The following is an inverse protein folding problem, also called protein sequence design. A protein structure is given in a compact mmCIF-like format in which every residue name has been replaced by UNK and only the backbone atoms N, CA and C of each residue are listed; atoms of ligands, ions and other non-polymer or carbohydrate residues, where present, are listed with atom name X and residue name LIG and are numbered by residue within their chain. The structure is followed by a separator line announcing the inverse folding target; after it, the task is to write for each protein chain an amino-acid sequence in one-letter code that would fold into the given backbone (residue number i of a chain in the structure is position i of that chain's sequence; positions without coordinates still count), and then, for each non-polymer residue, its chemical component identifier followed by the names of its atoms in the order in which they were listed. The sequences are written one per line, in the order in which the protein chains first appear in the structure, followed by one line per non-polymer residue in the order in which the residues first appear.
data_IF_968922045954
#
_entry.id   IF_968922045954
#
_cell.length_a   1.000
_cell.length_b   1.000
_cell.length_c   1.000
_cell.angle_alpha   90.00
_cell.angle_beta   90.00
_cell.angle_gamma   90.00
#
_symmetry.space_group_name_H-M   'P 1'
#
loop_
_entity.id
_entity.type
_entity.pdbx_description
1 polymer ?
#
# COMPACT_ATOMS: atom_id res chain seq x y z
N UNK A 1 -29.60 -59.49 -3.38
CA UNK A 1 -29.75 -58.15 -3.10
C UNK A 1 -28.43 -57.49 -3.03
N UNK A 2 -28.23 -56.79 -4.36
CA UNK A 2 -26.97 -56.66 -4.73
C UNK A 2 -26.43 -54.88 -3.83
N UNK A 3 -25.46 -54.64 -3.01
CA UNK A 3 -24.48 -53.77 -2.91
C UNK A 3 -23.96 -52.79 -3.38
N UNK A 4 -24.81 -51.73 -3.61
CA UNK A 4 -24.40 -50.65 -4.27
C UNK A 4 -23.36 -49.72 -3.68
N UNK A 5 -21.79 -50.10 -4.23
CA UNK A 5 -20.67 -49.57 -3.62
C UNK A 5 -20.38 -47.79 -4.23
N UNK A 6 -21.29 -46.55 -3.78
CA UNK A 6 -20.83 -45.49 -4.17
C UNK A 6 -19.43 -44.78 -4.27
N UNK A 7 -18.81 -44.50 -5.12
CA UNK A 7 -17.33 -44.06 -4.85
C UNK A 7 -16.95 -42.46 -4.67
N UNK A 8 -16.79 -41.97 -3.00
CA UNK A 8 -16.47 -40.80 -2.67
C UNK A 8 -15.50 -40.55 -3.81
N UNK A 9 -15.95 -39.48 -4.46
CA UNK A 9 -14.76 -38.61 -5.11
C UNK A 9 -14.54 -37.73 -4.06
N UNK A 10 -13.23 -37.16 -3.79
CA UNK A 10 -12.95 -36.01 -3.13
C UNK A 10 -12.77 -34.68 -4.12
N UNK A 11 -13.82 -34.14 -3.51
CA UNK A 11 -13.97 -32.81 -4.05
C UNK A 11 -12.90 -31.77 -4.28
N UNK A 12 -12.35 -31.25 -5.07
CA UNK A 12 -11.59 -30.30 -4.52
C UNK A 12 -12.31 -28.97 -4.55
N UNK A 13 -12.20 -28.60 -2.87
CA UNK A 13 -12.59 -26.98 -2.43
C UNK A 13 -11.59 -26.21 -3.16
N UNK A 14 -12.40 -25.46 -4.09
CA UNK A 14 -11.61 -24.47 -4.58
C UNK A 14 -11.85 -23.30 -3.70
N UNK A 15 -11.15 -22.83 -2.68
CA UNK A 15 -11.21 -21.86 -2.10
C UNK A 15 -11.41 -20.38 -3.41
N UNK A 16 -12.67 -19.75 -3.07
CA UNK A 16 -12.77 -18.88 -3.89
C UNK A 16 -12.25 -17.40 -3.49
N UNK A 17 -11.57 -17.11 -3.68
CA UNK A 17 -10.48 -15.33 -3.70
C UNK A 17 -11.90 -14.72 -3.01
N UNK A 18 -11.95 -14.24 -1.58
CA UNK A 18 -13.42 -13.06 -1.40
C UNK A 18 -13.11 -11.93 -1.87
N UNK A 19 -14.18 -11.54 -2.67
CA UNK A 19 -14.30 -10.64 -3.12
C UNK A 19 -13.61 -9.08 -2.36
N UNK A 20 -12.91 -8.31 -2.75
CA UNK A 20 -12.45 -6.81 -2.63
C UNK A 20 -13.63 -5.89 -2.60
N UNK A 21 -14.13 -5.17 -1.34
CA UNK A 21 -14.97 -3.92 -1.26
C UNK A 21 -13.90 -3.06 -1.46
N UNK A 22 -14.67 -2.21 -2.75
CA UNK A 22 -14.04 -0.56 -2.98
C UNK A 22 -14.84 0.17 -2.40
N UNK A 23 -14.21 0.49 -1.05
CA UNK A 23 -14.82 1.83 0.00
C UNK A 23 -14.63 2.99 -1.14
N UNK A 24 -14.69 3.07 -2.01
CA UNK A 24 -14.17 4.54 -2.68
C UNK A 24 -15.50 5.51 -3.41
N UNK A 25 -16.36 3.74 -3.21
CA UNK A 25 -18.01 4.16 -4.04
C UNK A 25 -19.03 4.66 -2.68
N UNK A 26 -18.22 4.26 -1.74
CA UNK A 26 -19.80 4.26 -0.63
C UNK A 26 -19.22 5.79 0.13
N UNK A 27 -18.38 6.69 -0.62
CA UNK A 27 -18.31 8.26 0.02
C UNK A 27 -18.44 9.07 -1.16
N UNK A 28 -19.45 10.40 -1.05
CA UNK A 28 -19.74 11.25 -2.40
C UNK A 28 -19.01 12.49 -2.89
N UNK A 29 -18.26 12.64 -3.64
CA UNK A 29 -16.88 13.49 -4.18
C UNK A 29 -17.34 14.80 -4.03
N UNK A 30 -16.49 15.89 -3.92
CA UNK A 30 -16.25 17.16 -4.23
C UNK A 30 -14.89 17.78 -4.83
N UNK A 31 -15.53 18.81 -5.48
CA UNK A 31 -14.75 19.54 -6.48
C UNK A 31 -14.10 20.91 -6.01
N UNK A 32 -12.96 21.29 -6.07
CA UNK A 32 -12.49 21.97 -7.37
C UNK A 32 -10.74 22.09 -7.41
N UNK A 33 -10.06 22.27 -8.60
CA UNK A 33 -8.65 23.25 -9.01
C UNK A 33 -7.62 22.70 -9.35
N UNK A 34 -6.92 22.46 -10.49
CA UNK A 34 -5.56 22.20 -10.94
C UNK A 34 -4.60 23.18 -10.63
N UNK A 35 -3.41 22.67 -10.37
CA UNK A 35 -2.48 23.48 -11.12
C UNK A 35 -1.31 22.39 -11.93
N UNK A 36 -1.31 22.55 -12.98
CA UNK A 36 -0.63 22.26 -14.30
C UNK A 36 1.21 22.26 -14.17
N UNK A 37 2.03 22.59 -13.10
CA UNK A 37 3.07 23.53 -13.23
C UNK A 37 4.35 22.31 -12.99
N UNK A 38 4.45 21.00 -12.92
CA UNK A 38 5.32 20.17 -12.76
C UNK A 38 6.12 19.50 -13.96
N UNK A 39 7.43 20.08 -13.96
CA UNK A 39 8.57 19.84 -15.42
C UNK A 39 9.84 18.37 -14.94
N UNK A 40 8.83 17.64 -15.30
CA UNK A 40 9.83 16.27 -15.52
C UNK A 40 9.69 15.64 -16.73
N UNK A 41 10.47 14.58 -17.04
CA UNK A 41 10.45 13.24 -18.30
C UNK A 41 9.14 12.87 -18.47
N UNK A 42 8.93 12.47 -17.12
CA UNK A 42 7.40 12.05 -16.97
C UNK A 42 5.91 13.02 -16.79
N UNK A 43 6.53 14.42 -17.46
CA UNK A 43 5.10 15.29 -17.45
C UNK A 43 4.24 15.17 -18.50
N UNK A 44 4.66 14.42 -20.05
CA UNK A 44 3.87 13.91 -21.15
C UNK A 44 3.12 12.46 -20.80
N UNK A 45 3.61 11.89 -19.90
CA UNK A 45 2.66 10.56 -18.95
C UNK A 45 3.20 9.62 -20.19
N UNK A 46 4.38 8.94 -20.80
CA UNK A 46 4.59 7.91 -21.66
C UNK A 46 5.23 6.88 -21.25
N UNK A 47 4.90 5.74 -21.45
CA UNK A 47 5.04 4.22 -20.85
C UNK A 47 6.60 4.43 -20.51
N UNK A 48 7.49 4.45 -21.59
CA UNK A 48 8.90 4.77 -21.50
C UNK A 48 9.21 5.11 -20.06
N UNK A 49 8.87 5.83 -19.48
CA UNK A 49 9.34 6.71 -18.05
C UNK A 49 9.26 5.56 -17.19
N UNK A 50 8.24 5.00 -17.21
CA UNK A 50 8.07 3.99 -16.43
C UNK A 50 8.56 2.47 -16.72
N UNK A 51 8.88 2.53 -17.30
CA UNK A 51 10.17 1.36 -17.60
C UNK A 51 11.58 1.44 -17.47
N UNK A 52 11.61 2.98 -17.31
CA UNK A 52 13.01 3.58 -16.82
C UNK A 52 13.24 3.36 -15.47
N UNK A 53 12.22 3.58 -15.11
CA UNK A 53 11.74 3.35 -13.40
C UNK A 53 11.81 1.83 -12.60
N UNK A 54 11.10 1.23 -13.51
CA UNK A 54 11.46 -0.18 -13.16
C UNK A 54 12.71 -0.95 -13.48
N UNK A 55 13.45 -0.94 -14.93
CA UNK A 55 14.57 -0.68 -15.00
C UNK A 55 16.17 -0.14 -13.78
N UNK A 56 15.38 0.87 -13.51
CA UNK A 56 16.59 1.56 -12.18
C UNK A 56 16.02 0.83 -10.73
N UNK A 57 14.98 0.53 -10.58
CA UNK A 57 14.70 -0.11 -9.26
C UNK A 57 15.15 -1.86 -9.19
N UNK A 58 15.07 -2.33 -10.06
CA UNK A 58 15.90 -3.85 -10.36
C UNK A 58 16.85 -3.80 -10.83
N UNK A 59 17.67 -2.90 -10.94
CA UNK A 59 18.95 -2.32 -10.71
C UNK A 59 19.50 -2.32 -9.36
N UNK A 60 18.59 -1.28 -8.62
CA UNK A 60 19.25 -1.01 -6.97
C UNK A 60 18.55 -2.57 -5.87
N UNK A 61 17.78 -3.27 -6.53
CA UNK A 61 17.33 -4.19 -5.29
C UNK A 61 18.36 -5.18 -5.97
N UNK A 62 18.98 -5.12 -6.98
CA UNK A 62 19.82 -6.21 -7.07
C UNK A 62 21.29 -5.62 -6.53
N UNK A 63 21.38 -4.03 -6.27
CA UNK A 63 22.90 -3.96 -5.56
C UNK A 63 22.41 -4.58 -3.80
N UNK A 64 21.12 -4.23 -3.15
CA UNK A 64 20.89 -4.66 -2.30
C UNK A 64 21.14 -5.96 -1.83
N UNK A 65 20.27 -6.58 -2.38
CA UNK A 65 20.57 -8.10 -2.54
C UNK A 65 21.63 -8.95 -2.17
N UNK A 66 23.14 -8.26 -3.24
CA UNK A 66 24.25 -8.81 -2.99
C UNK A 66 25.15 -8.45 -2.22
N UNK A 67 24.54 -7.32 -0.93
CA UNK A 67 24.58 -7.26 0.24
C UNK A 67 24.43 -7.61 1.09
N UNK A 68 22.82 -8.34 1.07
CA UNK A 68 22.00 -8.45 2.01
C UNK A 68 21.28 -7.58 3.17
N UNK A 69 21.20 -6.36 2.07
CA UNK A 69 20.66 -5.16 3.00
C UNK A 69 19.34 -5.17 3.30
N UNK A 70 19.12 -4.73 4.50
CA UNK A 70 17.44 -5.09 4.69
C UNK A 70 16.63 -4.34 4.23
N UNK A 71 16.92 -2.97 3.52
CA UNK A 71 16.01 -2.49 2.49
C UNK A 71 15.62 -3.18 1.26
N UNK A 72 16.40 -4.25 1.22
CA UNK A 72 16.08 -4.95 -0.40
C UNK A 72 14.86 -5.75 -0.18
N UNK A 73 13.53 -5.85 1.33
CA UNK A 73 12.73 -6.05 1.11
C UNK A 73 12.02 -5.37 0.61
N UNK A 74 11.65 -4.01 1.26
CA UNK A 74 10.78 -3.19 0.40
C UNK A 74 11.14 -2.75 -1.07
N UNK A 75 12.17 -2.41 -1.37
CA UNK A 75 12.57 -2.38 -2.56
C UNK A 75 11.92 -3.31 -3.52
N UNK A 76 11.47 -4.67 -3.14
CA UNK A 76 11.26 -6.10 -3.76
C UNK A 76 10.35 -5.34 -3.98
N UNK A 77 9.35 -5.47 -2.62
CA UNK A 77 7.69 -5.35 -3.10
C UNK A 77 7.44 -4.39 -3.46
N UNK A 78 8.17 -2.96 -3.38
CA UNK A 78 7.70 -1.72 -4.32
C UNK A 78 8.47 -1.89 -6.12
N UNK A 79 9.31 -2.61 -6.14
CA UNK A 79 9.46 -2.63 -7.55
C UNK A 79 8.33 -3.93 -8.51
N UNK A 80 7.61 -5.15 -7.36
CA UNK A 80 7.04 -5.71 -8.00
C UNK A 80 5.54 -4.81 -8.18
N UNK A 81 4.84 -4.13 -7.19
CA UNK A 81 3.96 -3.23 -7.42
C UNK A 81 4.21 -2.51 -8.53
N UNK A 82 5.59 -1.73 -8.87
CA UNK A 82 5.51 -1.00 -9.91
C UNK A 82 5.59 -1.61 -11.45
N UNK A 83 6.14 -2.94 -11.03
CA UNK A 83 5.82 -3.73 -12.52
C UNK A 83 4.38 -4.21 -12.69
N UNK A 84 3.11 -4.53 -11.68
CA UNK A 84 2.31 -4.83 -11.61
C UNK A 84 1.39 -3.55 -12.40
N UNK A 85 2.07 -2.22 -11.58
CA UNK A 85 1.17 -1.02 -12.29
C UNK A 85 1.49 -0.92 -13.61
N UNK A 86 3.09 -0.86 -14.13
CA UNK A 86 3.26 -1.14 -15.79
C UNK A 86 1.93 -1.95 -16.53
N UNK A 87 1.85 -2.88 -16.44
CA UNK A 87 1.28 -3.98 -16.84
C UNK A 87 -0.01 -3.48 -17.39
N UNK A 88 -0.37 -3.35 -15.59
CA UNK A 88 -2.22 -2.68 -16.02
C UNK A 88 -2.35 -1.24 -16.88
N UNK A 89 -1.35 -0.69 -16.91
CA UNK A 89 -1.06 0.80 -17.60
C UNK A 89 -1.46 0.10 -19.40
N UNK A 90 -1.04 -1.15 -19.95
CA UNK A 90 -1.34 -1.21 -20.96
C UNK A 90 -2.56 -1.73 -21.21
N UNK A 91 -3.64 -1.95 -20.41
CA UNK A 91 -4.80 -2.87 -20.22
C UNK A 91 -5.46 -1.96 -20.66
N UNK A 92 -6.31 -2.17 -22.39
CA UNK A 92 -7.21 -0.65 -22.71
C UNK A 92 -8.31 -0.27 -21.71
N UNK A 93 -8.48 0.89 -21.10
CA UNK A 93 -9.64 1.33 -20.25
C UNK A 93 -9.53 0.90 -18.74
N UNK A 94 -8.40 0.21 -18.66
CA UNK A 94 -8.45 -0.12 -17.08
C UNK A 94 -8.28 1.41 -16.49
N UNK A 95 -7.36 2.15 -16.62
CA UNK A 95 -7.38 3.58 -16.53
C UNK A 95 -8.26 4.81 -17.05
N UNK A 96 -8.81 5.85 -16.96
CA UNK A 96 -9.33 6.88 -17.40
C UNK A 96 -8.06 7.79 -17.50
N UNK A 97 -7.47 7.95 -17.51
CA UNK A 97 -6.18 8.88 -17.80
C UNK A 97 -4.66 8.32 -17.25
N UNK A 98 -4.50 7.53 -18.64
CA UNK A 98 -3.09 6.75 -18.14
C UNK A 98 -2.06 7.88 -17.71
N UNK A 99 -1.77 8.66 -18.98
CA UNK A 99 -0.67 9.96 -18.75
C UNK A 99 -0.22 10.54 -17.25
N UNK A 100 -1.66 10.53 -16.84
CA UNK A 100 -1.68 11.32 -15.39
C UNK A 100 -0.88 10.20 -14.51
N UNK A 101 -1.81 8.46 -14.96
CA UNK A 101 -0.69 7.38 -13.66
C UNK A 101 0.61 7.06 -14.29
N UNK A 102 0.67 7.61 -15.49
CA UNK A 102 2.28 7.40 -15.42
C UNK A 102 3.22 8.69 -14.32
N UNK A 103 2.75 9.79 -14.53
CA UNK A 103 3.30 10.79 -13.80
C UNK A 103 3.29 10.55 -12.28
N UNK A 104 1.73 10.13 -11.61
CA UNK A 104 1.44 9.52 -10.36
C UNK A 104 2.87 8.82 -9.89
N UNK A 105 3.16 7.40 -10.54
CA UNK A 105 3.87 6.23 -10.33
C UNK A 105 5.40 7.06 -10.44
N UNK A 106 5.82 7.56 -11.77
CA UNK A 106 6.79 8.42 -11.37
C UNK A 106 7.01 10.04 -9.99
N UNK A 107 6.49 10.49 -9.83
CA UNK A 107 6.56 11.23 -8.38
C UNK A 107 6.20 10.43 -7.45
N UNK A 108 6.04 9.48 -7.03
CA UNK A 108 5.88 8.73 -6.07
C UNK A 108 6.65 7.91 -6.21
N UNK A 109 7.61 7.35 -7.01
CA UNK A 109 8.82 6.71 -7.19
C UNK A 109 10.13 7.49 -6.60
N UNK A 110 9.65 8.64 -7.10
CA UNK A 110 10.96 10.02 -6.25
C UNK A 110 10.88 10.29 -4.69
N UNK A 111 9.93 9.86 -4.03
CA UNK A 111 9.57 10.34 -2.77
C UNK A 111 10.23 9.19 -1.60
N UNK A 112 10.23 7.62 -2.70
CA UNK A 112 11.26 6.89 -1.93
C UNK A 112 12.72 7.06 -2.61
N UNK A 113 12.74 7.06 -3.58
CA UNK A 113 14.13 6.78 -4.29
C UNK A 113 15.19 7.84 -4.44
N UNK A 114 14.55 9.19 -3.94
CA UNK A 114 15.30 10.25 -3.53
C UNK A 114 15.70 10.63 -1.60
N UNK A 115 14.82 9.77 -1.06
CA UNK A 115 15.46 9.77 0.47
C UNK A 115 16.35 8.43 0.35
N UNK A 116 16.09 7.57 -0.36
CA UNK A 116 16.92 6.25 -0.33
C UNK A 116 18.74 7.08 -0.77
N UNK A 117 18.78 8.01 -1.97
CA UNK A 117 20.25 8.65 -2.15
C UNK A 117 20.25 9.42 -0.79
N UNK A 118 19.69 9.91 -0.57
CA UNK A 118 19.80 11.00 0.47
C UNK A 118 20.54 10.35 2.66
N UNK A 119 19.87 9.04 2.37
CA UNK A 119 20.26 8.13 3.31
C UNK A 119 21.91 7.76 2.98
N UNK A 120 22.03 7.25 1.84
CA UNK A 120 23.26 6.41 1.27
C UNK A 120 24.32 7.68 1.53
N UNK A 121 23.89 8.74 0.99
CA UNK A 121 24.95 10.11 1.15
C UNK A 121 25.33 10.36 2.54
N UNK A 122 24.42 10.20 3.42
CA UNK A 122 25.09 10.75 4.52
C UNK A 122 24.10 12.27 5.15
N UNK A 123 23.11 12.13 3.80
CA UNK A 123 22.44 13.47 4.28
C UNK A 123 21.05 13.36 4.87
N UNK A 124 21.12 12.75 6.20
CA UNK A 124 20.25 12.33 6.86
C UNK A 124 18.77 13.26 7.24
N UNK A 125 19.60 14.85 7.41
CA UNK A 125 18.66 16.08 7.56
C UNK A 125 17.15 16.03 6.45
N UNK A 126 17.91 16.03 5.38
CA UNK A 126 17.09 15.72 3.74
C UNK A 126 16.28 14.48 3.94
N UNK A 127 16.23 12.97 4.40
CA UNK A 127 15.39 12.67 4.84
C UNK A 127 14.39 12.36 5.93
N UNK A 128 12.85 11.91 4.89
CA UNK A 128 11.80 12.54 6.25
C UNK A 128 11.90 11.06 7.72
N UNK A 129 11.18 11.60 8.64
CA UNK A 129 11.59 11.33 9.73
C UNK A 129 10.91 9.76 9.65
N UNK A 130 9.90 9.53 8.89
CA UNK A 130 9.43 7.88 8.76
C UNK A 130 10.52 6.96 7.88
N UNK A 131 10.70 7.66 7.19
CA UNK A 131 12.12 6.77 6.02
C UNK A 131 13.37 6.67 7.03
N UNK A 132 13.80 7.82 7.80
CA UNK A 132 14.87 7.48 8.83
C UNK A 132 14.70 6.58 9.62
N UNK A 133 13.77 6.18 10.16
CA UNK A 133 13.31 5.02 11.04
C UNK A 133 13.39 4.04 9.79
N UNK A 134 12.72 3.33 9.31
CA UNK A 134 12.85 2.67 8.77
C UNK A 134 15.09 2.25 7.71
N UNK A 135 15.42 3.21 7.27
CA UNK A 135 16.77 2.95 7.07
C UNK A 135 17.25 2.72 8.12
N UNK A 136 17.32 3.31 9.42
CA UNK A 136 18.43 3.10 10.02
C UNK A 136 17.87 1.73 11.08
N UNK A 137 16.56 1.44 10.87
CA UNK A 137 16.39 -0.11 11.03
C UNK A 137 16.62 -1.09 10.12
N UNK A 138 17.25 -1.18 9.06
CA UNK A 138 17.75 -1.64 8.18
C UNK A 138 18.92 -1.50 8.13
N UNK A 139 19.36 -0.54 8.12
CA UNK A 139 21.46 -0.65 8.23
C UNK A 139 21.40 -1.58 9.99
N UNK A 140 21.03 -1.36 10.96
CA UNK A 140 20.99 -2.06 12.31
C UNK A 140 20.89 -3.46 12.44
N UNK A 141 20.16 -3.85 11.20
CA UNK A 141 20.16 -5.40 10.51
C UNK A 141 18.53 -5.67 11.99
N UNK A 142 17.60 -4.71 12.25
CA UNK A 142 16.87 -5.24 13.56
C UNK A 142 15.93 -5.82 13.81
N UNK A 143 14.94 -6.13 12.31
CA UNK A 143 13.94 -6.33 12.19
C UNK A 143 13.79 -7.32 11.00
N UNK A 144 13.36 -8.96 11.60
CA UNK A 144 12.68 -9.50 10.00
C UNK A 144 12.20 -8.66 9.22
N UNK A 145 12.29 -9.43 7.96
CA UNK A 145 11.86 -9.22 6.44
C UNK A 145 10.40 -8.80 6.87
N UNK A 146 9.19 -8.88 7.17
CA UNK A 146 8.00 -8.42 7.71
C UNK A 146 7.67 -7.03 8.19
N UNK A 147 9.27 -7.17 9.02
CA UNK A 147 9.21 -5.39 9.90
C UNK A 147 9.70 -4.77 9.13
N UNK A 148 10.66 -4.76 8.07
CA UNK A 148 11.01 -4.02 7.25
C UNK A 148 10.57 -3.31 6.19
N UNK A 149 9.71 -4.64 5.62
CA UNK A 149 8.14 -4.82 4.89
C UNK A 149 7.68 -3.24 5.37
N UNK A 150 7.01 -3.47 6.23
CA UNK A 150 6.05 -2.47 7.05
C UNK A 150 6.83 -1.62 7.53
N UNK A 151 7.82 -0.88 7.78
CA UNK A 151 8.83 0.12 7.72
C UNK A 151 8.45 0.74 7.18
N UNK A 152 8.89 0.42 5.42
CA UNK A 152 9.13 1.23 3.99
C UNK A 152 7.20 1.33 3.89
N UNK A 153 6.72 -0.03 4.01
CA UNK A 153 4.74 0.44 3.93
C UNK A 153 4.53 1.80 4.18
N UNK A 154 4.71 2.07 5.73
CA UNK A 154 4.63 2.85 6.47
C UNK A 154 4.99 4.60 6.33
N UNK A 155 5.73 4.20 5.36
CA UNK A 155 7.28 5.80 5.04
C UNK A 155 6.37 6.13 3.52
N UNK A 156 6.44 4.79 2.63
CA UNK A 156 5.49 4.96 1.30
C UNK A 156 4.23 5.60 1.08
N UNK A 157 3.01 4.95 2.16
CA UNK A 157 1.68 4.71 1.80
C UNK A 157 1.19 5.83 2.53
N UNK A 158 1.35 6.09 4.24
CA UNK A 158 1.35 6.70 5.10
C UNK A 158 1.98 8.03 5.12
N UNK A 159 2.81 8.47 4.90
CA UNK A 159 3.81 9.50 4.45
C UNK A 159 3.95 9.83 3.43
N UNK A 160 4.23 9.58 2.33
CA UNK A 160 4.78 10.28 0.89
C UNK A 160 3.23 9.92 0.24
N UNK A 161 2.54 9.45 0.05
CA UNK A 161 1.01 9.53 -0.57
C UNK A 161 0.46 10.16 -0.54
N UNK A 162 -0.32 10.63 0.67
CA UNK A 162 -0.69 12.02 0.59
C UNK A 162 -0.04 13.32 -0.12
N UNK A 163 1.04 13.53 -0.03
CA UNK A 163 1.48 14.43 -0.30
C UNK A 163 2.05 14.59 -1.96
N UNK A 164 2.36 13.53 -2.12
CA UNK A 164 2.33 12.92 -3.44
C UNK A 164 0.73 13.49 -4.48
N UNK A 165 -0.49 13.02 -3.75
CA UNK A 165 -1.46 13.07 -4.36
C UNK A 165 -1.63 14.49 -4.59
N UNK A 166 -1.56 15.04 -3.15
CA UNK A 166 -1.50 16.53 -2.93
C UNK A 166 -0.73 17.68 -4.21
N UNK A 167 0.45 17.16 -4.67
CA UNK A 167 1.17 17.62 -5.20
C UNK A 167 0.97 17.48 -7.15
N UNK A 168 0.50 16.11 -7.22
CA UNK A 168 -0.14 15.70 -8.61
C UNK A 168 -1.35 16.08 -8.80
N UNK A 169 -2.20 16.19 -7.96
CA UNK A 169 -3.50 17.09 -8.34
C UNK A 169 -4.28 16.25 -8.12
N UNK A 170 -5.55 16.30 -7.21
CA UNK A 170 -7.19 15.50 -7.04
C UNK A 170 -8.16 15.37 -8.46
N UNK A 171 -8.04 16.69 -9.20
CA UNK A 171 -9.13 16.43 -10.36
C UNK A 171 -8.40 16.67 -11.69
N UNK A 172 -9.24 16.16 -12.47
CA UNK A 172 -8.34 16.70 -14.42
C UNK A 172 -9.09 18.15 -14.87
N UNK A 173 -8.71 18.59 -15.49
CA UNK A 173 -9.17 20.03 -16.07
C UNK A 173 -10.70 20.67 -16.34
N UNK A 174 -11.39 19.44 -16.16
CA UNK A 174 -12.58 19.45 -16.39
C UNK A 174 -13.16 19.50 -15.05
N UNK A 175 -12.45 19.45 -14.00
CA UNK A 175 -13.18 18.97 -12.75
C UNK A 175 -13.62 17.85 -11.79
N UNK A 176 -13.37 16.97 -12.93
CA UNK A 176 -13.34 15.59 -12.40
C UNK A 176 -12.14 14.59 -11.42
N UNK A 177 -13.17 14.13 -10.80
CA UNK A 177 -12.18 13.59 -9.61
C UNK A 177 -11.15 12.51 -10.11
N UNK A 178 -9.89 12.73 -9.86
CA UNK A 178 -9.12 11.66 -10.44
C UNK A 178 -9.09 10.55 -9.54
N UNK A 179 -9.49 10.37 -8.27
CA UNK A 179 -9.92 9.00 -7.05
C UNK A 179 -9.93 7.64 -8.22
N UNK A 180 -10.81 7.28 -8.88
CA UNK A 180 -11.29 6.47 -9.48
C UNK A 180 -10.08 5.57 -10.12
N UNK A 181 -9.06 6.57 -10.81
CA UNK A 181 -7.67 5.78 -11.30
C UNK A 181 -6.86 5.47 -10.52
N UNK A 182 -6.79 6.21 -8.77
CA UNK A 182 -6.38 6.09 -7.59
C UNK A 182 -6.52 4.29 -7.21
N UNK A 183 -7.89 4.37 -7.18
CA UNK A 183 -8.57 3.21 -6.83
C UNK A 183 -7.90 1.71 -7.39
N UNK A 184 -8.19 2.28 -8.68
CA UNK A 184 -8.03 1.11 -9.81
C UNK A 184 -6.43 -0.01 -9.64
N UNK A 185 -5.82 1.05 -8.46
CA UNK A 185 -4.48 0.41 -7.86
C UNK A 185 -5.03 -0.81 -6.91
N UNK A 186 -6.00 -0.48 -6.57
CA UNK A 186 -6.09 -1.84 -5.42
C UNK A 186 -6.69 -2.97 -5.96
N UNK A 187 -6.54 -3.50 -6.93
CA UNK A 187 -7.36 -4.35 -8.08
C UNK A 187 -6.37 -5.26 -8.06
N UNK A 188 -4.88 -5.08 -8.05
CA UNK A 188 -3.78 -5.84 -7.98
C UNK A 188 -3.04 -6.15 -6.74
N UNK A 189 -2.78 -4.93 -5.73
CA UNK A 189 -2.35 -5.25 -4.96
C UNK A 189 -2.14 -6.48 -4.09
N UNK A 190 -3.38 -7.26 -4.11
CA UNK A 190 -3.37 -8.99 -3.33
C UNK A 190 -2.41 -9.53 -4.15
N UNK A 191 -2.68 -9.85 -5.33
CA UNK A 191 -2.01 -10.66 -6.20
C UNK A 191 -0.62 -10.49 -5.99
N UNK A 192 0.52 -8.97 -5.74
CA UNK A 192 1.28 -8.78 -5.97
C UNK A 192 1.90 -9.27 -4.29
N UNK A 193 1.12 -9.05 -3.74
CA UNK A 193 1.35 -9.71 -2.31
C UNK A 193 1.80 -10.94 -2.19
N UNK A 194 0.89 -11.79 -2.81
CA UNK A 194 0.54 -13.10 -2.98
C UNK A 194 1.94 -13.71 -3.46
N UNK A 195 2.42 -12.90 -4.67
CA UNK A 195 3.51 -13.42 -5.61
C UNK A 195 4.66 -13.01 -5.13
N UNK A 196 4.88 -12.13 -4.21
CA UNK A 196 6.11 -11.36 -3.82
C UNK A 196 6.96 -12.32 -2.45
N UNK A 197 5.87 -12.76 -1.71
CA UNK A 197 6.00 -13.60 -0.44
C UNK A 197 7.07 -14.89 -0.80
N UNK A 198 6.23 -15.40 -1.08
CA UNK A 198 7.45 -17.13 -1.91
C UNK A 198 8.56 -16.40 -2.46
N UNK A 199 9.10 -15.26 -3.25
CA UNK A 199 10.31 -14.54 -3.32
C UNK A 199 10.82 -14.03 -2.37
N UNK A 200 10.52 -13.56 -1.12
CA UNK A 200 11.13 -12.88 -0.26
C UNK A 200 11.52 -14.37 0.68
N UNK A 201 10.94 -15.47 0.76
CA UNK A 201 11.25 -16.60 1.21
C UNK A 201 12.67 -17.48 0.96
N UNK A 202 12.22 -17.33 -0.72
CA UNK A 202 13.28 -18.05 -1.40
C UNK A 202 14.50 -16.96 -0.87
N UNK A 203 14.36 -16.13 -1.05
CA UNK A 203 15.97 -14.87 -1.52
C UNK A 203 16.67 -14.27 -0.28
N UNK A 204 15.69 -14.01 0.94
CA UNK A 204 15.93 -13.31 1.52
C UNK A 204 15.67 -13.48 3.62
N UNK A 205 14.43 -14.49 3.38
CA UNK A 205 14.19 -14.55 4.85
C UNK A 205 13.31 -15.88 5.08
N UNK A 206 13.89 -16.89 5.33
CA UNK A 206 12.61 -17.73 5.09
C UNK A 206 11.80 -17.87 6.36
N UNK A 207 11.71 -17.36 7.25
CA UNK A 207 10.34 -17.07 8.09
C UNK A 207 9.69 -16.00 7.91
N UNK A 208 9.54 -15.28 6.77
CA UNK A 208 8.32 -15.12 6.43
C UNK A 208 7.02 -15.17 5.90
N UNK A 209 6.52 -15.59 6.88
CA UNK A 209 4.98 -16.27 6.37
C UNK A 209 4.44 -15.88 5.20
N UNK A 210 3.54 -16.95 4.65
CA UNK A 210 3.27 -16.86 3.12
C UNK A 210 1.64 -17.35 3.50
N UNK A 211 1.56 -17.75 4.52
CA UNK A 211 -0.35 -18.48 5.03
C UNK A 211 -0.91 -16.92 4.88
N UNK A 212 -1.73 -17.61 3.95
CA UNK A 212 -3.07 -16.06 4.09
C UNK A 212 -4.29 -16.12 5.53
N UNK A 213 -4.20 -17.37 5.97
CA UNK A 213 -4.93 -17.70 6.70
C UNK A 213 -4.63 -17.33 8.41
N UNK A 214 -3.67 -17.89 8.53
CA UNK A 214 -3.22 -17.96 9.96
C UNK A 214 -2.68 -16.80 10.65
N UNK A 215 -1.63 -15.49 9.79
CA UNK A 215 -1.47 -14.29 10.45
C UNK A 215 -2.51 -12.98 9.74
N UNK A 216 -2.05 -12.00 11.15
CA UNK A 216 -2.66 -10.74 11.31
C UNK A 216 -2.37 -9.94 9.81
N UNK A 217 -1.19 -10.28 9.20
CA UNK A 217 -0.61 -9.64 8.67
C UNK A 217 -0.29 -10.22 7.09
N UNK A 218 -0.83 -11.60 6.34
CA UNK A 218 -0.79 -12.17 5.45
C UNK A 218 -2.25 -12.44 4.85
N UNK A 219 -2.33 -11.93 3.31
CA UNK A 219 -3.12 -12.28 2.73
C UNK A 219 -4.69 -11.96 2.72
N UNK A 220 -5.03 -11.45 3.58
CA UNK A 220 -6.72 -9.86 3.70
C UNK A 220 -6.69 -8.81 4.44
N UNK A 221 -5.69 -9.31 5.70
CA UNK A 221 -5.66 -8.46 6.67
C UNK A 221 -4.85 -7.23 5.97
N UNK A 222 -3.91 -7.36 5.53
CA UNK A 222 -2.98 -6.25 5.29
C UNK A 222 -3.21 -5.88 3.82
N UNK A 223 -3.96 -6.17 2.94
CA UNK A 223 -4.88 -6.11 1.57
C UNK A 223 -5.33 -5.01 2.43
N UNK A 224 -6.26 -5.10 3.34
CA UNK A 224 -7.40 -3.95 3.85
C UNK A 224 -6.84 -2.59 4.61
N UNK A 225 -5.74 -3.09 5.14
CA UNK A 225 -5.26 -2.43 5.52
C UNK A 225 -4.39 -1.19 5.00
N UNK A 226 -3.40 -1.64 3.94
CA UNK A 226 -3.43 -1.12 2.54
C UNK A 226 -4.42 -0.11 1.66
N UNK A 227 -5.65 -0.73 1.65
CA UNK A 227 -6.39 -0.07 0.80
C UNK A 227 -6.96 0.99 2.16
N UNK A 228 -7.20 0.91 3.19
CA UNK A 228 -7.30 1.98 4.77
C UNK A 228 -6.36 2.48 4.11
N UNK A 229 -5.18 2.48 4.36
CA UNK A 229 -4.20 3.80 4.44
C UNK A 229 -3.98 4.71 2.99
N UNK A 230 -4.21 3.71 2.07
CA UNK A 230 -4.51 4.39 0.55
C UNK A 230 -5.90 5.38 0.99
N UNK A 231 -6.78 5.02 0.96
CA UNK A 231 -8.41 6.00 1.49
C UNK A 231 -7.64 7.52 1.93
N UNK A 232 -7.08 7.03 3.57
CA UNK A 232 -6.78 7.88 4.23
C UNK A 232 -5.79 8.78 3.96
N UNK A 233 -4.57 8.93 2.92
CA UNK A 233 -3.82 9.34 2.25
C UNK A 233 -4.46 10.20 1.00
N UNK A 234 -5.85 9.79 0.31
CA UNK A 234 -6.22 10.72 -0.52
C UNK A 234 -7.22 11.87 0.29
N UNK A 235 -7.83 11.02 1.43
CA UNK A 235 -8.51 11.90 2.46
C UNK A 235 -7.65 13.42 2.82
N UNK A 236 -6.54 12.89 3.18
CA UNK A 236 -5.19 13.75 3.67
C UNK A 236 -5.05 14.74 2.17
N UNK A 237 -4.95 14.13 1.49
CA UNK A 237 -4.01 14.80 0.14
C UNK A 237 -5.24 16.17 0.42
N UNK A 238 -6.40 16.00 0.34
CA UNK A 238 -8.55 16.29 -0.14
C UNK A 238 -7.92 17.84 0.83
N UNK A 239 -7.72 17.07 2.33
CA UNK A 239 -7.48 18.24 3.13
C UNK A 239 -6.48 19.49 3.15
N UNK A 240 -5.28 19.31 2.54
CA UNK A 240 -4.04 19.49 2.25
C UNK A 240 -4.21 20.69 1.21
N UNK A 241 -5.30 20.04 0.36
CA UNK A 241 -5.38 21.01 -0.90
C UNK A 241 -6.64 21.94 -1.14
N UNK A 242 -7.73 21.24 -0.43
CA UNK A 242 -8.99 22.55 0.01
C UNK A 242 -9.01 22.55 1.04
N UNK A 243 -8.39 22.43 2.25
CA UNK A 243 -8.81 22.57 3.18
C UNK A 243 -8.62 23.82 3.65
N UNK A 244 -8.94 24.77 4.69
CA UNK A 244 -7.80 25.91 5.23
C UNK A 244 -6.26 25.89 5.82
N UNK A 245 -5.98 26.99 5.51
CA UNK A 245 -4.21 27.42 5.58
C UNK A 245 -3.75 26.56 6.44
N UNK A 246 -4.60 26.18 8.01
CA UNK A 246 -3.81 26.16 9.24
C UNK A 246 -4.18 24.63 9.20
N UNK A 247 -5.72 24.17 8.47
CA UNK A 247 -5.97 22.29 8.95
C UNK A 247 -4.82 21.67 7.70
N UNK A 248 -4.53 22.18 6.61
CA UNK A 248 -3.67 21.66 5.63
C UNK A 248 -2.32 21.71 6.98
N UNK A 249 -1.98 22.22 6.84
CA UNK A 249 -0.37 22.60 8.09
C UNK A 249 -0.75 21.50 8.99
N UNK A 250 -1.67 21.59 9.90
CA UNK A 250 -2.25 20.29 10.67
C UNK A 250 -2.11 18.66 10.27
N UNK A 251 -2.55 18.74 9.37
CA UNK A 251 -2.53 17.60 8.17
C UNK A 251 -1.25 17.23 8.21
N UNK A 252 -0.35 18.00 7.80
CA UNK A 252 1.07 17.64 7.37
C UNK A 252 2.16 17.53 8.76
N UNK A 253 1.82 18.25 9.29
CA UNK A 253 2.61 17.85 10.85
C UNK A 253 1.87 16.72 11.59
N UNK A 254 0.30 16.20 11.37
CA UNK A 254 -0.03 14.61 11.46
C UNK A 254 1.11 13.83 10.84
N UNK A 255 1.00 13.89 9.53
CA UNK A 255 1.58 13.01 8.46
C UNK A 255 2.94 12.78 9.06
N UNK A 256 3.66 13.20 9.10
CA UNK A 256 4.84 13.50 10.04
C UNK A 256 4.83 12.88 11.12
N UNK A 257 4.50 13.12 12.16
CA UNK A 257 4.36 12.67 13.40
C UNK A 257 3.63 10.94 13.20
N UNK A 258 2.59 11.04 12.57
CA UNK A 258 2.10 9.79 12.64
C UNK A 258 2.54 8.68 12.14
N UNK A 259 3.43 8.95 10.77
CA UNK A 259 4.24 7.43 10.74
C UNK A 259 5.84 7.39 11.06
N UNK A 260 6.05 8.82 11.67
CA UNK A 260 7.06 8.36 12.29
C UNK A 260 6.74 7.58 13.56
N UNK A 261 5.76 7.53 14.61
CA UNK A 261 4.99 6.80 15.24
C UNK A 261 4.69 5.53 15.39
N UNK A 262 4.31 5.31 14.32
CA UNK A 262 3.63 4.05 13.32
C UNK A 262 5.27 3.36 13.10
N UNK A 263 6.13 3.97 12.96
CA UNK A 263 7.76 3.77 12.67
C UNK A 263 8.22 2.50 13.62
N UNK A 264 8.08 3.97 14.94
CA UNK A 264 8.41 3.37 16.49
C UNK A 264 7.94 2.20 17.15
N UNK A 265 6.64 1.91 16.88
CA UNK A 265 5.59 0.51 16.98
C UNK A 265 6.10 -0.44 16.34
N UNK A 266 6.34 -0.24 15.30
CA UNK A 266 6.34 -1.72 14.40
C UNK A 266 8.11 -1.67 15.01
N UNK A 267 8.88 -0.81 14.98
CA UNK A 267 10.00 -1.31 15.21
C UNK A 267 9.95 -1.85 16.97
N UNK A 268 9.74 -1.29 17.58
CA UNK A 268 9.45 -2.04 18.97
C UNK A 268 8.71 -3.80 18.90
N UNK A 269 7.92 -3.61 18.74
CA UNK A 269 7.12 -4.84 18.31
C UNK A 269 7.59 -5.62 17.59
N UNK A 270 8.64 -5.77 16.77
CA UNK A 270 9.37 -6.67 15.68
C UNK A 270 10.45 -6.99 15.76
N UNK A 271 11.19 -6.06 17.12
CA UNK A 271 12.94 -6.18 17.23
C UNK A 271 12.91 -7.47 17.39
N UNK A 272 14.07 -8.17 16.40
CA UNK A 272 14.89 -9.57 17.00
C UNK A 272 14.87 -9.21 18.48
N UNK A 273 14.60 -10.17 19.43
CA UNK A 273 14.93 -10.47 20.90
C UNK A 273 16.33 -10.91 21.31
N UNK A 274 16.96 -11.55 20.15
CA UNK A 274 18.59 -12.00 20.32
C UNK A 274 18.96 -12.03 18.51
N UNK A 275 20.21 -12.37 18.53
CA UNK A 275 20.96 -12.03 17.28
C UNK A 275 21.11 -13.27 16.67
N UNK A 276 20.33 -14.19 17.25
CA UNK A 276 20.19 -15.76 16.17
C UNK A 276 19.12 -15.80 15.25
N UNK A 277 18.38 -15.53 15.18
CA UNK A 277 16.85 -15.10 14.31
C UNK A 277 17.70 -13.90 12.70
N UNK A 278 18.65 -12.86 13.81
CA UNK A 278 19.43 -11.84 12.45
C UNK A 278 19.98 -12.47 11.57
N UNK A 279 20.75 -13.33 12.55
CA UNK A 279 22.14 -14.15 11.88
C UNK A 279 22.07 -14.94 11.08
N UNK A 280 20.67 -15.80 11.42
CA UNK A 280 20.02 -16.75 10.40
C UNK A 280 19.64 -16.74 8.94
N UNK A 281 18.96 -15.04 9.48
CA UNK A 281 18.29 -14.74 7.63
C UNK A 281 19.32 -14.17 6.91
N UNK A 282 20.56 -13.70 7.53
CA UNK A 282 21.56 -13.29 6.90
C UNK A 282 22.37 -14.35 5.94
N UNK A 283 22.58 -14.95 6.88
CA UNK A 283 23.09 -16.61 6.47
C UNK A 283 22.14 -16.88 5.07
N UNK A 284 20.91 -17.05 5.96
CA UNK A 284 20.31 -17.10 4.42
C UNK A 284 20.45 -16.23 3.50
N UNK A 285 20.14 -15.16 3.24
CA UNK A 285 20.49 -14.24 2.22
C UNK A 285 21.89 -14.46 1.61
N UNK A 286 23.10 -14.71 1.98
CA UNK A 286 24.45 -14.85 1.82
C UNK A 286 24.30 -15.89 0.58
N UNK A 287 23.38 -17.10 1.04
CA UNK A 287 23.41 -18.49 0.42
C UNK A 287 22.48 -18.06 -1.03
N UNK A 288 21.41 -17.42 -0.78
CA UNK A 288 20.30 -17.14 -1.55
C UNK A 288 19.73 -15.77 -2.32
N UNK A 289 20.55 -14.68 -1.59
CA UNK A 289 19.70 -13.73 -2.27
C UNK A 289 19.95 -13.49 -3.67
N UNK A 290 20.86 -13.85 -4.47
CA UNK A 290 21.25 -13.78 -5.52
C UNK A 290 20.18 -14.97 -6.58
N UNK A 291 19.78 -15.89 -5.62
CA UNK A 291 18.32 -16.60 -7.00
C UNK A 291 17.51 -16.09 -6.92
N UNK A 292 17.67 -15.29 -8.22
CA UNK A 292 16.91 -14.28 -8.85
C UNK A 292 16.40 -15.64 -10.04
N UNK A 293 15.48 -15.93 -9.77
CA UNK A 293 15.09 -16.77 -11.13
C UNK A 293 14.50 -15.76 -12.69
N UNK A 294 14.06 -14.91 -12.42
CA UNK A 294 13.85 -13.65 -13.68
C UNK A 294 12.29 -14.01 -13.75
N UNK A 295 11.83 -13.94 -12.38
CA UNK A 295 10.54 -13.39 -12.31
C UNK A 295 10.07 -11.82 -13.29
N UNK A 296 9.56 -12.04 -14.26
CA UNK A 296 9.60 -11.00 -15.30
C UNK A 296 8.39 -9.81 -14.79
N UNK A 297 7.92 -10.40 -13.83
CA UNK A 297 6.25 -9.41 -13.01
C UNK A 297 5.31 -9.43 -13.94
N UNK A 298 5.05 -10.55 -14.61
CA UNK A 298 4.01 -10.70 -15.23
C UNK A 298 2.65 -11.49 -14.61
N UNK A 299 1.51 -10.08 -13.58
CA UNK A 299 0.95 -10.31 -13.15
C UNK A 299 -0.45 -10.64 -13.70
N UNK A 300 -0.50 -10.44 -15.26
CA UNK A 300 -2.02 -10.57 -15.92
C UNK A 300 -1.69 -11.69 -16.61
N UNK A 301 -0.88 -12.47 -16.62
CA UNK A 301 -0.61 -13.43 -17.74
C UNK A 301 -2.01 -14.70 -17.37
N UNK A 302 -2.08 -14.68 -16.25
CA UNK A 302 -3.41 -15.86 -16.15
C UNK A 302 -4.35 -15.53 -15.98
N UNK A 303 -5.12 -17.00 -16.98
CA UNK A 303 -6.82 -16.43 -16.89
C UNK A 303 -7.44 -16.41 -15.08
N UNK A 304 -7.04 -16.32 -14.00
CA UNK A 304 -7.40 -16.04 -12.63
C UNK A 304 -7.65 -14.01 -12.35
N UNK A 305 -7.14 -13.38 -13.60
CA UNK A 305 -7.43 -12.49 -13.56
C UNK A 305 -8.97 -11.60 -13.99
N UNK A 306 -9.73 -12.23 -12.77
CA UNK A 306 -11.24 -12.01 -13.32
C UNK A 306 -11.38 -10.36 -12.86
N UNK A 307 -11.09 -9.62 -13.78
CA UNK A 307 -11.61 -7.89 -13.93
C UNK A 307 -13.45 -8.30 -13.33
N UNK A 308 -13.46 -8.40 -12.21
CA UNK A 308 -15.20 -8.04 -11.90
C UNK A 308 -15.25 -6.75 -11.87
N UNK A 309 -15.73 -6.54 -13.31
CA UNK A 309 -16.39 -5.47 -14.11
C UNK A 309 -17.29 -5.36 -13.61
N UNK A 310 -18.19 -4.90 -12.58
CA UNK A 310 -19.36 -4.84 -11.83
C UNK A 310 -20.40 -4.23 -12.75
N UNK A 311 -20.88 -5.08 -14.09
CA UNK A 311 -21.83 -4.43 -14.81
C UNK A 311 -22.84 -4.37 -14.00
N UNK A 312 -23.40 -3.00 -13.97
CA UNK A 312 -24.83 -2.48 -12.83
C UNK A 312 -25.38 -2.22 -14.15
N UNK A 313 -26.32 -3.37 -14.19
CA UNK A 313 -27.52 -3.84 -15.16
C UNK A 313 -28.37 -3.99 -13.66
N UNK A 314 -29.22 -2.59 -13.41
CA UNK A 314 -30.35 -2.23 -12.33
C UNK A 314 -31.46 -2.75 -13.65
N UNK A 315 -32.72 -2.71 -13.70
CA UNK A 315 -33.39 -3.28 -11.91
C UNK A 315 -34.06 -4.43 -12.12
N UNK A 316 -34.57 -5.16 -10.70
CA UNK A 316 -35.66 -5.87 -10.26
C UNK A 316 -35.49 -6.72 -9.13
N UNK A 317 -34.97 -6.30 -7.36
CA UNK A 317 -34.55 -7.13 -6.57
C UNK A 317 -36.02 -7.08 -5.63
N UNK A 318 -36.38 -8.41 -5.86
CA UNK A 318 -37.44 -8.35 -4.76
C UNK A 318 -36.75 -8.13 -3.43
N UNK A 319 -37.76 -7.25 -2.49
CA UNK A 319 -37.75 -7.51 -1.36
C UNK A 319 -37.18 -8.65 -0.47
N UNK A 320 -35.77 -8.88 -0.41
CA UNK A 320 -35.76 -10.60 0.51
C UNK A 320 -34.44 -10.02 1.25
N UNK A 321 -35.07 -9.36 2.28
CA UNK A 321 -33.51 -9.11 3.31
C UNK A 321 -34.03 -7.67 4.49
N UNK A 322 -35.18 -7.73 4.97
CA UNK A 322 -35.16 -6.24 5.80
C UNK A 322 -33.92 -5.11 5.84
N UNK A 323 -33.54 -4.43 5.41
CA UNK A 323 -32.03 -3.64 5.68
C UNK A 323 -33.11 -2.42 5.59
N UNK A 324 -34.04 -1.74 6.79
CA UNK A 324 -34.23 -0.46 7.07
C UNK A 324 -33.64 0.34 8.92
N UNK A 325 -32.21 -0.56 9.04
CA UNK A 325 -31.54 -0.12 10.30
C UNK A 325 -30.16 -0.29 10.20
N UNK A 326 -29.42 0.67 9.15
CA UNK A 326 -27.92 0.68 9.12
C UNK A 326 -27.62 2.12 8.99
N UNK A 327 -27.20 3.01 10.22
CA UNK A 327 -26.99 4.38 10.17
C UNK A 327 -25.46 4.42 9.54
N UNK A 328 -25.56 5.44 8.47
CA UNK A 328 -24.43 6.37 7.80
C UNK A 328 -23.58 7.27 8.61
N UNK A 329 -22.49 6.55 8.10
CA UNK A 329 -21.46 7.16 9.51
C UNK A 329 -21.04 8.67 8.74
N UNK A 330 -22.15 9.88 9.87
CA UNK A 330 -21.05 11.02 10.22
C UNK A 330 -21.43 10.99 11.63
N UNK A 331 -20.53 10.84 12.58
CA UNK A 331 -20.15 11.34 14.00
C UNK A 331 -19.89 12.34 14.22
N UNK A 332 -20.88 13.38 14.41
CA UNK A 332 -20.24 15.07 14.97
C UNK A 332 -20.40 14.28 16.72
N UNK A 333 -19.43 15.11 17.11
CA UNK A 333 -18.85 14.73 18.86
C UNK A 333 -20.42 15.03 19.22
N UNK A 334 -20.95 15.84 19.62
CA UNK A 334 -22.01 16.43 20.22
C UNK A 334 -23.69 15.21 20.14
N UNK A 335 -23.69 14.00 19.45
CA UNK A 335 -24.29 13.00 19.39
C UNK A 335 -23.79 11.57 20.36
N UNK A 336 -22.81 12.07 20.82
CA UNK A 336 -21.93 11.01 21.48
C UNK A 336 -22.38 11.27 22.99
N UNK A 337 -22.96 12.62 23.60
CA UNK A 337 -22.99 12.77 24.93
C UNK A 337 -24.34 12.39 25.18
N UNK A 338 -25.23 11.97 24.46
CA UNK A 338 -26.60 11.31 24.60
C UNK A 338 -26.40 10.22 24.80
N UNK A 339 -25.69 9.39 25.00
CA UNK A 339 -25.07 7.91 24.81
C UNK A 339 -24.64 7.64 26.39
N UNK A 340 -23.94 8.69 27.42
CA UNK A 340 -23.41 9.04 28.19
C UNK A 340 -21.72 7.94 28.11
N UNK A 341 -21.30 8.53 26.53
CA UNK A 341 -19.89 8.55 26.45
C UNK A 341 -19.20 9.90 26.49
N UNK A 342 -18.23 9.96 27.34
CA UNK A 342 -17.27 11.59 27.35
C UNK A 342 -16.09 10.93 26.81
N UNK A 343 -15.68 12.58 26.20
CA UNK A 343 -14.43 12.72 24.95
C UNK A 343 -13.78 14.28 25.84
N UNK A 344 -12.58 13.75 26.60
CA UNK A 344 -11.46 14.54 26.62
C UNK A 344 -10.67 14.87 25.96
N UNK A 345 -10.00 15.54 25.79
CA UNK A 345 -8.83 16.21 24.84
C UNK A 345 -7.47 16.88 26.08
N UNK A 346 -6.67 15.91 26.40
CA UNK A 346 -5.27 16.62 27.02
C UNK A 346 -4.05 16.72 25.96
N UNK A 347 -3.38 18.10 26.19
CA UNK A 347 -2.74 18.27 24.83
C UNK A 347 -1.22 18.01 25.79
N UNK A 348 -0.70 16.89 25.90
CA UNK A 348 0.24 16.83 26.20
C UNK A 348 1.24 15.03 25.61
N UNK A 349 0.23 14.24 25.23
CA UNK A 349 0.80 13.63 24.23
C UNK A 349 -0.25 13.11 23.48
N UNK A 350 -0.71 13.60 21.97
CA UNK A 350 -1.66 13.35 21.29
C UNK A 350 -2.87 12.82 21.79
N UNK A 351 -4.10 12.65 20.67
CA UNK A 351 -5.35 12.22 21.38
C UNK A 351 -5.56 10.77 21.96
N UNK A 352 -6.21 11.02 22.99
CA UNK A 352 -6.47 9.91 23.50
C UNK A 352 -8.21 10.13 23.34
N UNK A 353 -8.89 8.45 22.85
CA UNK A 353 -10.00 8.80 23.02
C UNK A 353 -10.29 7.49 23.61
N UNK A 354 -11.05 7.38 24.83
CA UNK A 354 -11.86 5.99 25.59
C UNK A 354 -12.83 5.55 25.60
N UNK A 355 -12.86 4.54 24.97
CA UNK A 355 -14.96 4.12 24.91
C UNK A 355 -14.47 3.55 26.27
N UNK A 356 -16.00 3.75 27.00
CA UNK A 356 -16.36 2.40 27.32
C UNK A 356 -17.78 2.08 26.95
#
# INVERSE_FOLDING_TARGET
MVALMLPLVPGTASAATPPLLNWGELVPGFTPGIDTSSANECTNGSHRCVESIIRKMNRDLRKLARTCDHNAIFQLGYTRTTEAYYESSQIPGFYDDVPWMHHYDSVFASYYTQPQQDWTKGNVSDVAPAWREAFSAADGQELPAVGNFLMGMNAHINRDLPFVIADIGLTDEDGNSRKPDHERVNEFLNNVADDMGPEIVARFDPTFDTNSSDDLLTGFTVAQVIQEWRERAWHNATLMTYGDPLIAELVRQGIERGSTLLAAMIRDGMAYDDDADRDARNAHCAEHGQDYDGFDGTYFDDDEFSLVMLEMDEPDAPDVLGISTLPLPTLSLSALRLLGINVSVDIRYGVSVTLR
#
